data_IF_401555843716
#
_entry.id   IF_401555843716
#
_cell.length_a   1.000
_cell.length_b   1.000
_cell.length_c   1.000
_cell.angle_alpha   90.00
_cell.angle_beta   90.00
_cell.angle_gamma   90.00
#
_symmetry.space_group_name_H-M   'P 1'
#
loop_
_entity.id
_entity.type
_entity.pdbx_description
1 polymer ?
#
# COMPACT_ATOMS: atom_id res chain seq x y z
N UNK A 1 -2.37 -11.90 -24.26
CA UNK A 1 -2.38 -11.73 -23.76
C UNK A 1 -1.75 -11.33 -22.60
N UNK A 2 -1.87 -11.59 -22.27
CA UNK A 2 -1.52 -11.11 -21.35
C UNK A 2 -0.74 -10.31 -20.69
N UNK A 3 -0.19 -10.06 -20.84
CA UNK A 3 0.12 -8.81 -20.44
C UNK A 3 -1.00 -8.65 -19.18
N UNK A 4 -1.72 -9.13 -19.06
CA UNK A 4 -2.65 -8.68 -18.87
C UNK A 4 -2.89 -7.98 -17.14
N UNK A 5 -1.24 -8.36 -16.40
CA UNK A 5 -1.55 -8.03 -15.29
C UNK A 5 -1.21 -6.48 -15.09
N UNK A 6 -0.63 -5.68 -15.78
CA UNK A 6 -0.90 -4.04 -15.28
C UNK A 6 -2.38 -3.80 -15.52
N UNK A 7 -3.19 -4.45 -16.65
CA UNK A 7 -4.61 -4.06 -16.58
C UNK A 7 -5.27 -4.76 -15.61
N UNK A 8 -4.35 -5.37 -14.05
CA UNK A 8 -6.08 -5.73 -13.01
C UNK A 8 -5.35 -4.59 -11.73
N UNK A 9 -4.62 -3.55 -12.15
CA UNK A 9 -4.03 -2.42 -11.36
C UNK A 9 -4.70 -1.17 -11.19
N UNK A 10 -5.54 -0.99 -10.47
CA UNK A 10 -6.22 0.51 -10.56
C UNK A 10 -5.33 1.89 -11.42
N UNK A 11 -5.92 2.73 -12.18
CA UNK A 11 -5.31 3.35 -12.73
C UNK A 11 -4.96 4.34 -12.17
N UNK A 12 -5.38 4.52 -10.94
CA UNK A 12 -4.93 5.80 -10.11
C UNK A 12 -3.29 5.00 -9.99
N UNK A 13 -2.81 4.13 -9.85
CA UNK A 13 -1.67 3.26 -9.51
C UNK A 13 -0.57 4.21 -10.66
N UNK A 14 -1.36 4.12 -11.69
CA UNK A 14 -0.39 4.79 -12.86
C UNK A 14 -0.05 6.02 -12.62
N UNK A 15 -1.12 6.68 -12.32
CA UNK A 15 -0.95 7.96 -12.36
C UNK A 15 0.23 8.89 -11.44
N UNK A 16 0.51 7.69 -10.28
CA UNK A 16 1.34 8.56 -9.49
C UNK A 16 2.83 7.86 -9.41
N UNK A 17 4.06 8.44 -9.66
CA UNK A 17 5.03 7.64 -9.05
C UNK A 17 5.20 6.61 -8.44
N UNK A 18 5.64 5.64 -8.25
CA UNK A 18 5.92 4.80 -7.33
C UNK A 18 7.33 4.27 -7.03
N UNK A 19 7.66 4.59 -6.28
CA UNK A 19 8.63 3.76 -5.31
C UNK A 19 8.81 2.39 -4.48
N UNK A 20 9.85 1.94 -4.56
CA UNK A 20 10.30 0.56 -4.09
C UNK A 20 10.34 1.07 -2.54
N UNK A 21 9.83 0.32 -1.49
CA UNK A 21 10.16 0.93 -0.18
C UNK A 21 9.93 -0.33 0.64
N UNK A 22 11.20 -0.95 0.66
CA UNK A 22 11.07 -2.36 1.74
C UNK A 22 11.10 -1.97 3.26
N UNK A 23 9.91 -1.73 4.00
CA UNK A 23 9.40 -1.24 5.16
C UNK A 23 8.71 -2.12 5.87
N UNK A 24 8.68 -2.67 6.97
CA UNK A 24 7.98 -3.54 7.60
C UNK A 24 6.65 -2.13 8.57
N UNK A 25 5.47 -2.68 8.26
CA UNK A 25 4.51 -1.73 9.05
C UNK A 25 3.62 -2.57 9.55
N UNK A 26 2.52 -1.81 10.60
CA UNK A 26 1.44 -2.73 10.91
C UNK A 26 0.38 -2.27 10.12
N UNK A 27 -0.62 -3.31 10.14
CA UNK A 27 -2.08 -2.73 9.99
C UNK A 27 -3.05 -3.46 10.17
N UNK A 28 -4.25 -2.58 10.44
CA UNK A 28 -5.34 -3.24 11.13
C UNK A 28 -6.44 -3.43 10.17
N UNK A 29 -6.55 -4.95 10.52
CA UNK A 29 -8.06 -5.50 9.39
C UNK A 29 -9.25 -5.66 11.08
N UNK A 30 -10.29 -4.47 10.75
CA UNK A 30 -10.78 -4.59 11.91
C UNK A 30 -10.14 -3.97 12.89
N UNK A 31 -10.13 -5.11 14.36
CA UNK A 31 -10.04 -4.79 15.45
C UNK A 31 -8.15 -5.44 15.41
N UNK A 32 -8.01 -5.97 14.37
CA UNK A 32 -6.44 -6.64 14.93
C UNK A 32 -5.73 -6.42 14.25
N UNK A 33 -4.18 -6.36 14.76
CA UNK A 33 -2.69 -5.87 14.34
C UNK A 33 -1.99 -6.69 13.32
N UNK A 34 -1.79 -6.76 12.59
CA UNK A 34 -1.32 -7.33 11.65
C UNK A 34 0.09 -6.47 11.32
N UNK A 35 1.36 -7.91 10.82
CA UNK A 35 2.71 -7.27 10.28
C UNK A 35 2.60 -7.48 9.10
N UNK A 36 3.09 -6.14 8.41
CA UNK A 36 3.02 -6.73 7.08
C UNK A 36 4.67 -5.84 6.21
N UNK A 37 5.09 -5.72 5.35
CA UNK A 37 6.48 -5.13 4.74
C UNK A 37 5.05 -4.76 2.83
N UNK A 38 5.79 -3.38 3.24
CA UNK A 38 5.81 -2.34 2.05
C UNK A 38 6.94 -2.93 1.22
N UNK A 39 6.18 -3.49 0.04
CA UNK A 39 7.39 -3.50 -1.29
C UNK A 39 7.32 -2.27 -2.21
N UNK A 40 6.31 -1.50 -2.14
CA UNK A 40 6.22 -0.24 -3.04
C UNK A 40 5.38 1.09 -2.44
N UNK A 41 5.36 2.29 -2.65
CA UNK A 41 4.79 2.80 -1.93
C UNK A 41 3.97 3.98 -3.15
N UNK A 42 2.95 4.32 -3.78
CA UNK A 42 2.73 5.64 -4.54
C UNK A 42 2.46 6.80 -3.55
N UNK A 43 2.07 7.92 -3.77
CA UNK A 43 0.93 8.66 -3.05
C UNK A 43 -0.67 8.01 -2.90
N UNK A 44 -1.13 7.18 -4.10
CA UNK A 44 -2.33 6.95 -4.13
C UNK A 44 -2.43 5.60 -3.13
N UNK A 45 -1.47 5.08 -3.40
CA UNK A 45 -1.38 3.54 -2.46
C UNK A 45 -0.17 3.11 -2.28
N UNK A 46 -0.44 1.54 -2.17
CA UNK A 46 1.07 0.72 -1.87
C UNK A 46 0.30 -0.18 -2.06
N UNK A 47 1.81 -0.96 -2.08
CA UNK A 47 1.70 -2.78 -2.56
C UNK A 47 2.28 -3.20 -0.98
N UNK A 48 1.21 -4.11 -0.39
CA UNK A 48 1.49 -5.15 0.81
C UNK A 48 1.89 -6.36 0.51
N UNK A 49 2.58 -6.99 1.33
CA UNK A 49 3.15 -8.50 1.56
C UNK A 49 3.20 -8.65 3.25
N UNK A 50 2.70 -9.68 3.21
CA UNK A 50 2.36 -10.16 4.38
C UNK A 50 1.59 -11.52 4.90
N UNK A 51 1.67 -12.56 6.28
CA UNK A 51 1.09 -13.72 6.30
C UNK A 51 -0.19 -13.74 6.14
N UNK A 52 -0.86 -12.72 6.32
CA UNK A 52 -2.25 -12.78 6.23
C UNK A 52 -2.84 -13.07 4.90
N UNK A 53 -3.82 -13.53 4.27
CA UNK A 53 -4.62 -13.42 2.68
C UNK A 53 -5.91 -12.37 3.06
N UNK A 54 -5.33 -10.89 2.15
CA UNK A 54 -6.53 -9.68 2.23
C UNK A 54 -7.52 -10.38 0.87
N UNK A 55 -8.56 -9.15 1.28
CA UNK A 55 -9.67 -9.56 -0.03
C UNK A 55 -9.90 -8.10 -0.45
N UNK A 56 -9.74 -8.37 -2.06
CA UNK A 56 -10.33 -7.24 -2.47
C UNK A 56 -11.61 -6.94 -2.72
N UNK A 57 -11.45 -5.49 -2.02
CA UNK A 57 -12.82 -4.52 -1.67
C UNK A 57 -12.83 -4.20 -0.16
N UNK A 58 -11.78 -4.84 0.93
CA UNK A 58 -11.80 -4.99 2.13
C UNK A 58 -10.59 -3.48 2.82
N UNK A 59 -11.64 -3.34 3.58
CA UNK A 59 -10.72 -1.59 4.62
C UNK A 59 -9.35 -2.22 5.10
N UNK A 60 -8.60 -1.47 5.42
CA UNK A 60 -7.52 -1.88 6.71
C UNK A 60 -6.72 -0.37 6.79
N UNK A 61 -6.47 -0.08 8.02
CA UNK A 61 -5.81 1.08 8.52
C UNK A 61 -4.27 0.45 8.51
N UNK A 62 -3.78 1.09 7.72
CA UNK A 62 -2.23 1.13 7.77
C UNK A 62 -1.13 2.16 8.33
N UNK A 63 -0.26 1.80 9.20
CA UNK A 63 0.58 2.86 9.87
C UNK A 63 1.56 2.95 9.10
N UNK A 64 1.85 3.77 8.37
CA UNK A 64 3.03 4.45 8.05
C UNK A 64 3.87 5.08 8.57
N UNK A 65 5.53 4.64 8.17
CA UNK A 65 6.17 5.64 9.30
C UNK A 65 6.00 6.94 9.48
N UNK A 66 5.87 7.26 11.03
CA UNK A 66 5.60 8.60 11.40
C UNK A 66 4.32 9.10 11.14
N UNK A 67 3.01 8.70 11.13
CA UNK A 67 1.95 8.77 10.47
C UNK A 67 1.19 8.26 11.51
N UNK A 68 -0.01 9.07 11.74
CA UNK A 68 -0.90 7.81 12.09
C UNK A 68 -1.98 7.42 11.19
N UNK A 69 -2.51 6.11 11.76
CA UNK A 69 -3.23 5.19 11.14
C UNK A 69 -4.35 5.90 9.58
N UNK A 70 -3.78 5.03 8.28
CA UNK A 70 -4.60 5.79 7.67
C UNK A 70 -5.20 4.58 6.23
N UNK A 71 -6.66 4.96 6.39
CA UNK A 71 -7.59 4.15 5.53
C UNK A 71 -7.17 3.85 4.31
N UNK A 72 -7.22 2.68 3.82
CA UNK A 72 -7.17 1.80 2.37
C UNK A 72 -7.91 0.60 2.21
N UNK A 73 -8.11 0.25 1.08
CA UNK A 73 -9.46 -0.46 0.51
C UNK A 73 -8.22 -1.30 -0.54
N UNK A 74 -8.34 -2.61 -0.47
CA UNK A 74 -7.42 -3.97 -1.11
C UNK A 74 -8.08 -3.66 -2.63
N UNK A 75 -7.53 -3.11 -3.36
CA UNK A 75 -7.88 -3.38 -5.00
C UNK A 75 -7.71 -4.34 -5.86
N UNK A 76 -6.60 -5.18 -5.52
CA UNK A 76 -5.72 -6.64 -5.64
C UNK A 76 -5.54 -7.39 -4.38
N UNK A 77 -5.51 -8.73 -5.06
CA UNK A 77 -4.75 -9.39 -4.16
C UNK A 77 -4.05 -10.63 -4.78
N UNK A 78 -2.69 -10.92 -4.80
CA UNK A 78 -2.18 -12.29 -5.04
C UNK A 78 -1.79 -12.96 -4.06
N UNK A 79 -1.67 -14.28 -3.59
CA UNK A 79 -1.29 -15.18 -3.02
C UNK A 79 -1.09 -14.12 -1.57
N UNK A 80 0.09 -13.81 -0.99
CA UNK A 80 0.08 -12.97 0.24
C UNK A 80 0.84 -11.47 0.31
N UNK A 81 0.57 -11.06 -1.17
CA UNK A 81 0.78 -9.49 -1.54
C UNK A 81 -0.83 -9.05 -1.55
N UNK A 82 -0.58 -7.54 -1.84
CA UNK A 82 -1.81 -6.78 -1.60
C UNK A 82 -1.52 -5.35 -2.38
N UNK A 83 -2.16 -4.78 -3.38
CA UNK A 83 -2.45 -3.87 -3.57
C UNK A 83 -3.63 -3.16 -2.74
N UNK A 84 -2.93 -1.80 -2.06
CA UNK A 84 -4.09 -1.16 -1.57
C UNK A 84 -4.48 0.62 -1.91
N UNK A 85 -5.43 1.28 -2.25
CA UNK A 85 -5.79 2.55 -2.25
C UNK A 85 -5.90 2.97 -1.15
N UNK A 86 -5.46 4.04 -1.04
CA UNK A 86 -5.85 4.98 -0.13
C UNK A 86 -6.72 5.74 0.03
N UNK A 87 -7.82 5.87 0.78
CA UNK A 87 -8.89 6.77 0.98
C UNK A 87 -8.56 8.20 0.66
N UNK A 88 -7.85 8.87 0.97
CA UNK A 88 -7.32 9.82 0.91
C UNK A 88 -5.52 9.50 0.16
N UNK A 89 -5.10 10.20 -0.99
CA UNK A 89 -4.01 10.37 -1.36
C UNK A 89 -2.86 10.71 0.02
N UNK A 90 -1.57 10.99 -0.51
CA UNK A 90 -0.76 11.12 0.80
C UNK A 90 -0.36 12.60 -0.03
N UNK A 91 -0.30 13.71 1.09
CA UNK A 91 0.40 14.88 0.41
C UNK A 91 2.01 14.88 -0.45
N UNK A 92 2.00 15.60 -1.51
CA UNK A 92 3.32 14.93 -2.18
C UNK A 92 4.49 15.46 -1.02
N UNK A 93 4.80 16.11 -0.07
CA UNK A 93 5.75 16.36 0.26
C UNK A 93 6.07 15.20 1.48
N UNK A 94 4.29 14.80 2.21
CA UNK A 94 4.61 13.16 2.81
C UNK A 94 5.63 12.67 2.27
N UNK A 95 4.46 11.87 1.00
CA UNK A 95 5.23 10.74 0.61
C UNK A 95 6.89 11.07 -0.15
N UNK A 96 7.46 12.05 -0.46
CA UNK A 96 8.69 12.37 -0.66
C UNK A 96 9.52 12.08 0.62
N UNK A 97 8.83 12.31 1.71
CA UNK A 97 9.62 12.77 3.06
C UNK A 97 10.00 11.21 3.31
N UNK A 98 8.92 10.11 3.61
CA UNK A 98 8.87 9.19 3.48
C UNK A 98 10.02 8.17 3.03
N UNK A 99 9.40 8.15 1.74
CA UNK A 99 10.50 7.64 0.78
C UNK A 99 11.93 8.24 0.85
N UNK A 100 12.23 9.08 0.78
CA UNK A 100 13.55 9.65 1.35
C UNK A 100 13.99 9.39 2.37
N UNK A 101 13.38 9.49 3.51
CA UNK A 101 13.62 8.69 4.87
C UNK A 101 13.95 7.57 5.00
N UNK A 102 13.67 6.10 4.26
CA UNK A 102 14.06 5.02 3.84
C UNK A 102 14.66 4.86 2.77
N UNK A 103 14.93 5.73 2.10
CA UNK A 103 15.94 4.65 0.91
C UNK A 103 17.51 5.14 1.42
N UNK A 104 17.99 5.71 3.12
CA UNK A 104 19.15 5.45 3.33
C UNK A 104 19.91 4.17 3.14
#
# INVERSE_FOLDING_TARGET
MSAELPEQRPQQERQSERRPLMVRVQYRRTIVRLAAQILDLSRHGLRLAGMERLRTGESVWITLPGLPPRQAKVVWTDRFEAGCLFVEPLHEAVFDAIVTGHMH
#
